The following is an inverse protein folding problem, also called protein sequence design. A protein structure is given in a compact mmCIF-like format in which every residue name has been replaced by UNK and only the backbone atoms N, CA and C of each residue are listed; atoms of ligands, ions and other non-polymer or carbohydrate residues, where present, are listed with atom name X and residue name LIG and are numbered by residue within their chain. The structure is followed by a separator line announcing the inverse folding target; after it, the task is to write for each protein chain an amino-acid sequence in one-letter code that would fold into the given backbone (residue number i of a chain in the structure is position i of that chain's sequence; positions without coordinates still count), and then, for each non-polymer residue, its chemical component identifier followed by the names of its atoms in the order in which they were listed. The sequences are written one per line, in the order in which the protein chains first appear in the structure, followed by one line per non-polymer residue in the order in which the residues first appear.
data_IF_453427705633
#
_entry.id   IF_453427705633
#
_cell.length_a   1.000
_cell.length_b   1.000
_cell.length_c   1.000
_cell.angle_alpha   90.00
_cell.angle_beta   90.00
_cell.angle_gamma   90.00
#
_symmetry.space_group_name_H-M   'P 1'
#
loop_
_entity.id
_entity.type
_entity.pdbx_description
1 polymer ?
#
# COMPACT_ATOMS: atom_id res chain seq x y z
N UNK A 1 2.26 -15.07 -2.25
CA UNK A 1 1.70 -13.73 -2.09
C UNK A 1 2.67 -12.43 -2.24
N UNK A 2 3.00 -11.81 -2.75
CA UNK A 2 3.25 -10.71 -2.85
C UNK A 2 2.82 -9.30 -2.14
N UNK A 3 3.98 -8.87 -1.10
CA UNK A 3 4.05 -7.77 -1.27
C UNK A 3 4.44 -6.28 -1.06
N UNK A 4 4.01 -5.32 -1.45
CA UNK A 4 4.46 -4.06 -2.16
C UNK A 4 4.52 -2.92 -0.75
N UNK A 5 5.71 -2.45 -0.13
CA UNK A 5 5.50 -0.96 0.62
C UNK A 5 5.48 0.15 -0.18
N UNK A 6 4.82 1.07 -0.44
CA UNK A 6 4.96 2.15 -1.11
C UNK A 6 4.89 3.43 0.09
N UNK A 7 6.22 4.04 -0.11
CA UNK A 7 6.38 5.34 1.14
C UNK A 7 6.48 6.52 0.05
N UNK A 8 4.93 6.99 0.77
CA UNK A 8 4.96 8.34 -0.21
C UNK A 8 5.06 9.73 0.32
N UNK A 9 5.73 10.36 0.23
CA UNK A 9 6.39 11.69 1.32
C UNK A 9 6.05 12.87 0.54
N UNK A 10 5.08 13.73 0.72
CA UNK A 10 5.37 15.25 0.66
C UNK A 10 5.44 16.16 1.40
N UNK A 11 4.89 17.06 1.92
CA UNK A 11 4.90 18.08 2.23
C UNK A 11 3.59 18.77 2.78
N UNK A 12 3.33 19.77 4.20
CA UNK A 12 2.36 20.66 4.31
C UNK A 12 1.43 19.63 4.51
N UNK A 13 1.50 18.16 5.12
CA UNK A 13 0.09 17.31 5.07
C UNK A 13 0.22 16.74 4.01
N UNK A 14 0.26 16.67 2.74
CA UNK A 14 0.36 16.73 1.51
C UNK A 14 -0.20 14.81 1.22
N UNK A 15 0.57 13.85 1.91
CA UNK A 15 0.48 12.55 1.97
C UNK A 15 -0.37 12.08 2.81
N UNK A 16 -0.78 12.84 3.65
CA UNK A 16 -2.34 12.80 4.76
C UNK A 16 -3.38 12.70 3.98
N UNK A 17 -3.61 14.23 3.64
CA UNK A 17 -4.53 14.58 2.58
C UNK A 17 -4.74 13.51 1.19
N UNK A 18 -3.59 12.62 0.57
CA UNK A 18 -3.99 11.72 -0.40
C UNK A 18 -4.42 10.54 -0.15
N UNK A 19 -3.78 10.18 1.03
CA UNK A 19 -4.13 8.54 1.89
C UNK A 19 -5.96 9.08 2.25
N UNK A 20 -6.22 10.13 3.09
CA UNK A 20 -7.52 10.67 3.32
C UNK A 20 -8.23 10.62 2.23
N UNK A 21 -8.33 11.21 0.68
CA UNK A 21 -8.72 11.21 -0.23
C UNK A 21 -8.43 9.85 -1.19
N UNK A 22 -7.80 9.25 -0.69
CA UNK A 22 -8.32 7.50 -1.31
C UNK A 22 -9.16 6.93 -0.88
N UNK A 23 -9.27 6.83 0.24
CA UNK A 23 -10.13 6.27 1.42
C UNK A 23 -11.51 6.90 1.06
N UNK A 24 -11.75 8.36 1.14
CA UNK A 24 -12.85 8.63 0.76
C UNK A 24 -13.34 9.12 -0.28
N UNK A 25 -12.67 8.99 -1.19
CA UNK A 25 -13.12 8.86 -2.79
C UNK A 25 -13.74 7.67 -3.41
N UNK A 26 -13.49 6.67 -2.25
CA UNK A 26 -13.88 4.58 -2.69
C UNK A 26 -12.52 4.48 -3.79
N UNK A 27 -11.72 5.44 -3.99
CA UNK A 27 -10.55 4.28 -4.81
C UNK A 27 -10.33 3.46 -3.90
N UNK A 28 -10.04 3.53 -2.41
CA UNK A 28 -9.13 2.17 -1.96
C UNK A 28 -10.14 1.17 -1.78
N UNK A 29 -11.61 1.32 -1.10
CA UNK A 29 -12.10 0.17 -1.58
C UNK A 29 -12.47 -0.72 -2.88
N UNK A 30 -12.78 0.24 -3.97
CA UNK A 30 -12.94 -0.04 -4.95
C UNK A 30 -11.36 -1.16 -5.60
N UNK A 31 -10.22 -0.67 -5.17
CA UNK A 31 -8.86 -1.57 -5.32
C UNK A 31 -8.57 -2.91 -4.54
N UNK A 32 -9.51 -2.39 -3.55
CA UNK A 32 -9.86 -3.96 -2.24
C UNK A 32 -10.61 -5.01 -3.60
N UNK A 33 -11.57 -4.80 -4.02
CA UNK A 33 -12.44 -5.43 -4.50
C UNK A 33 -11.73 -5.96 -5.81
N UNK A 34 -10.69 -5.42 -6.17
CA UNK A 34 -10.18 -6.40 -7.73
C UNK A 34 -9.69 -7.64 -7.09
N UNK A 35 -9.61 -8.21 -8.05
CA UNK A 35 -9.40 -9.53 -7.77
C UNK A 35 -8.21 -9.97 -7.66
N UNK A 36 -7.77 -10.73 -6.73
CA UNK A 36 -6.04 -10.87 -6.29
C UNK A 36 -5.24 -9.91 -5.14
N UNK A 37 -6.18 -9.07 -5.03
CA UNK A 37 -5.91 -8.36 -4.03
C UNK A 37 -6.06 -8.80 -2.72
N UNK A 38 -4.95 -8.62 -1.73
CA UNK A 38 -5.10 -9.28 -0.42
C UNK A 38 -5.40 -8.41 0.78
N UNK A 39 -4.68 -7.08 0.42
CA UNK A 39 -3.71 -6.45 1.23
C UNK A 39 -4.15 -4.60 0.85
N UNK A 40 -4.85 -4.02 0.69
CA UNK A 40 -4.46 -2.06 0.78
C UNK A 40 -4.99 -1.46 1.94
N UNK A 41 -3.63 -1.16 2.64
CA UNK A 41 -3.73 -0.41 3.73
C UNK A 41 -2.64 0.88 3.82
N UNK A 42 -3.40 2.20 4.54
CA UNK A 42 -2.08 3.42 4.59
C UNK A 42 -1.96 3.04 6.36
N UNK A 43 -0.97 3.25 6.58
CA UNK A 43 -0.45 3.74 7.92
C UNK A 43 0.69 4.71 7.90
N UNK A 44 0.54 5.59 9.70
CA UNK A 44 1.86 6.15 9.31
C UNK A 44 2.56 6.46 10.06
N UNK A 45 3.82 6.47 9.57
CA UNK A 45 5.80 6.77 10.49
C UNK A 45 4.83 7.27 11.77
N UNK A 46 5.25 6.83 12.69
CA UNK A 46 5.29 7.51 13.75
C UNK A 46 5.80 8.60 14.47
N UNK A 47 7.17 8.45 13.58
CA UNK A 47 7.70 9.91 13.66
C UNK A 47 7.90 10.46 12.40
N UNK A 48 7.51 10.17 11.54
CA UNK A 48 7.74 10.87 10.50
C UNK A 48 5.73 11.34 9.44
N UNK A 49 5.47 13.00 10.25
CA UNK A 49 4.12 12.98 9.71
C UNK A 49 4.01 13.81 8.33
N UNK A 50 5.14 13.50 7.50
CA UNK A 50 4.92 14.09 6.06
C UNK A 50 4.85 12.87 5.09
N UNK A 51 4.98 11.48 5.66
CA UNK A 51 5.20 10.44 4.99
C UNK A 51 3.97 9.30 5.21
N UNK A 52 3.24 8.79 4.08
CA UNK A 52 2.21 7.55 4.06
C UNK A 52 2.85 6.58 3.90
N UNK A 53 2.57 5.08 5.16
CA UNK A 53 3.07 3.50 3.97
C UNK A 53 1.64 3.49 3.59
N UNK A 54 1.59 2.62 2.57
CA UNK A 54 0.45 1.89 1.88
C UNK A 54 1.14 0.13 1.69
N UNK A 55 0.73 -0.37 2.23
CA UNK A 55 0.75 -1.88 2.44
C UNK A 55 0.39 -2.10 1.09
N UNK A 56 0.59 -3.08 0.34
CA UNK A 56 -0.27 -3.63 -0.85
C UNK A 56 -0.13 -4.96 -0.86
N UNK A 57 -0.93 -5.87 -1.03
CA UNK A 57 -0.65 -7.31 -0.89
C UNK A 57 -1.66 -7.78 -2.27
N UNK A 58 -0.82 -9.11 -2.72
CA UNK A 58 -1.49 -9.15 -4.15
C UNK A 58 -1.00 -11.01 -4.32
N UNK A 59 -2.07 -11.58 -4.80
CA UNK A 59 -1.74 -13.02 -4.82
C UNK A 59 -0.82 -13.32 -5.59
N UNK A 60 -0.43 -12.70 -6.63
CA UNK A 60 0.95 -13.10 -7.92
C UNK A 60 1.19 -11.76 -8.68
N UNK A 61 1.80 -11.72 -9.82
CA UNK A 61 2.46 -10.58 -10.41
C UNK A 61 1.06 -10.44 -11.42
N UNK A 62 1.06 -10.89 -11.90
CA UNK A 62 -0.71 -10.89 -12.79
C UNK A 62 -1.81 -10.19 -12.15
N UNK A 63 -2.22 -10.27 -10.76
CA UNK A 63 -2.96 -9.28 -10.47
C UNK A 63 -2.56 -8.12 -10.06
N UNK A 64 -1.53 -7.76 -9.83
CA UNK A 64 -0.43 -6.63 -10.17
C UNK A 64 -0.54 -5.75 -11.26
N UNK A 65 -0.68 -6.73 -12.28
CA UNK A 65 -0.37 -6.45 -13.95
C UNK A 65 -1.78 -5.58 -13.98
N UNK A 66 -2.72 -6.84 -13.52
CA UNK A 66 -4.33 -6.27 -13.79
C UNK A 66 -4.61 -4.90 -13.07
N UNK A 67 -3.67 -4.59 -12.09
CA UNK A 67 -4.25 -3.38 -11.33
C UNK A 67 -3.96 -2.17 -11.97
N UNK A 68 -2.62 -2.55 -12.29
CA UNK A 68 -1.84 -1.44 -13.24
C UNK A 68 -2.40 -0.78 -14.61
N UNK A 69 -3.12 -1.74 -15.32
CA UNK A 69 -4.06 -1.88 -16.15
C UNK A 69 -5.20 -1.24 -16.07
N UNK A 70 -6.42 -1.07 -14.99
CA UNK A 70 -7.28 -0.33 -14.37
C UNK A 70 -7.30 1.08 -14.72
N UNK A 71 -9.21 1.22 -14.98
CA UNK A 71 -8.38 3.07 -15.04
C UNK A 71 -8.61 3.77 -14.12
N UNK A 72 -8.12 3.22 -12.60
CA UNK A 72 -7.95 3.93 -11.55
C UNK A 72 -6.55 4.25 -11.58
N UNK A 73 -5.57 3.57 -12.37
CA UNK A 73 -4.38 4.53 -12.24
C UNK A 73 -4.06 6.07 -12.82
N UNK A 74 -5.18 6.07 -13.33
CA UNK A 74 -5.22 7.57 -13.59
C UNK A 74 -5.41 8.54 -12.76
N UNK A 75 -6.92 7.70 -12.01
CA UNK A 75 -6.74 9.15 -10.80
C UNK A 75 -5.71 8.70 -10.03
N UNK A 76 -5.34 7.49 -9.38
CA UNK A 76 -4.04 7.23 -8.42
C UNK A 76 -3.09 8.40 -8.96
N UNK A 77 -2.27 8.46 -9.88
CA UNK A 77 -2.07 9.00 -10.70
C UNK A 77 -2.04 10.83 -10.47
N UNK A 78 -3.26 11.51 -11.04
CA UNK A 78 -4.29 12.43 -10.83
C UNK A 78 -3.46 13.24 -9.48
N UNK A 79 -3.66 12.49 -8.33
CA UNK A 79 -3.75 13.15 -6.74
C UNK A 79 -2.41 12.68 -6.18
N UNK A 80 -1.12 11.71 -7.11
CA UNK A 80 -0.06 11.79 -6.67
C UNK A 80 0.64 12.94 -7.40
N UNK A 81 0.07 13.70 -8.31
CA UNK A 81 0.64 15.00 -8.70
C UNK A 81 0.00 16.29 -8.03
N UNK A 82 -1.12 15.95 -8.07
CA UNK A 82 -2.04 16.99 -6.90
C UNK A 82 -0.96 17.35 -5.65
N UNK A 83 -1.05 16.44 -4.90
CA UNK A 83 0.21 16.56 -3.46
C UNK A 83 1.33 16.56 -3.69
N UNK A 84 1.91 16.43 -4.69
CA UNK A 84 3.74 16.79 -5.13
C UNK A 84 3.85 15.32 -4.03
N UNK A 85 3.81 14.13 -4.35
CA UNK A 85 4.26 13.01 -3.85
C UNK A 85 5.25 12.57 -4.34
N UNK A 86 6.38 11.76 -3.55
CA UNK A 86 7.44 10.97 -3.96
C UNK A 86 7.52 10.09 -3.61
N UNK A 87 8.28 8.64 -4.33
CA UNK A 87 7.83 7.42 -3.88
C UNK A 87 8.98 7.01 -3.34
N UNK A 88 8.69 5.71 -2.40
CA UNK A 88 10.15 4.90 -2.31
C UNK A 88 9.05 3.76 -1.95
N UNK A 89 9.81 2.36 -3.15
CA UNK A 89 9.23 1.59 -3.22
C UNK A 89 9.83 -0.05 -3.06
N UNK A 90 9.20 -0.67 -2.10
CA UNK A 90 9.86 -2.04 -1.69
C UNK A 90 8.88 -3.25 -2.13
N UNK A 91 9.78 -4.24 -2.18
CA UNK A 91 9.13 -5.74 -2.67
C UNK A 91 9.46 -7.07 -1.63
N UNK A 92 9.05 -7.56 -1.34
CA UNK A 92 8.96 -8.86 -0.53
C UNK A 92 8.32 -9.85 -1.25
N UNK A 93 8.52 -10.95 -1.49
CA UNK A 93 7.59 -12.51 -1.51
C UNK A 93 7.82 -13.22 -0.04
N UNK A 94 6.44 -13.53 0.03
CA UNK A 94 6.23 -14.70 1.46
C UNK A 94 7.35 -15.73 1.40
N UNK A 95 7.73 -15.72 2.81
CA UNK A 95 8.38 -17.06 2.89
C UNK A 95 6.77 -18.09 3.67
N UNK A 96 6.86 -19.28 2.63
CA UNK A 96 5.80 -19.89 2.83
C UNK A 96 6.11 -20.95 4.11
N UNK A 97 7.28 -20.98 4.82
CA UNK A 97 7.94 -21.85 5.38
C UNK A 97 7.33 -21.64 6.87
N UNK A 98 6.95 -20.37 6.67
CA UNK A 98 6.48 -19.40 7.87
C UNK A 98 6.89 -19.48 8.75
N UNK A 99 6.97 -18.66 10.40
CA UNK A 99 7.62 -18.51 11.54
C UNK A 99 8.55 -19.82 12.03
N UNK A 100 9.33 -19.93 12.57
CA UNK A 100 10.18 -21.13 12.96
C UNK A 100 9.63 -20.96 14.55
N UNK A 101 9.72 -22.63 14.91
CA UNK A 101 8.86 -23.09 16.20
C UNK A 101 9.46 -22.75 17.37
N UNK A 102 10.85 -22.29 17.10
CA UNK A 102 11.77 -21.18 18.14
C UNK A 102 11.22 -20.48 18.32
N UNK A 103 10.65 -19.97 17.47
CA UNK A 103 10.10 -17.90 17.51
C UNK A 103 8.85 -17.96 18.12
N UNK A 104 7.87 -18.67 17.96
CA UNK A 104 6.75 -18.78 18.67
C UNK A 104 6.65 -18.38 20.12
N UNK A 105 7.52 -18.82 20.99
CA UNK A 105 7.62 -18.47 22.49
C UNK A 105 7.69 -17.44 22.88
N UNK A 106 8.43 -15.94 21.63
CA UNK A 106 8.48 -15.22 21.57
C UNK A 106 6.62 -13.87 21.37
N UNK A 107 6.21 -14.90 21.24
CA UNK A 107 4.43 -14.32 20.86
C UNK A 107 3.51 -14.66 21.70
N UNK A 108 3.31 -13.80 22.58
CA UNK A 108 2.20 -14.09 23.23
C UNK A 108 0.69 -14.22 22.71
N UNK A 109 -0.02 -14.58 23.03
CA UNK A 109 -1.64 -15.47 22.21
C UNK A 109 -2.72 -15.42 23.05
#
# INVERSE_FOLDING_TARGET
MITIHLYYTGSNGGARAFAEKMVKSGVAAAIRAEDGNLRYEYFFPLEDPETVLLIDQWRDQAAIDAHHASPMMAQIAALREKYDLHMRVERFVSDDSGLPEKDLKFIKR
#
